data_IF_390533614072
#
_entry.id   IF_390533614072
#
_cell.length_a   1.000
_cell.length_b   1.000
_cell.length_c   1.000
_cell.angle_alpha   90.00
_cell.angle_beta   90.00
_cell.angle_gamma   90.00
#
_symmetry.space_group_name_H-M   'P 1'
#
loop_
_entity.id
_entity.type
_entity.pdbx_description
1 polymer ?
#
# COMPACT_ATOMS: atom_id res chain seq x y z
N UNK A 1 55.22 -49.87 -9.89
CA UNK A 1 54.66 -48.81 -9.78
C UNK A 1 52.93 -48.79 -9.59
N UNK A 2 52.28 -49.25 -8.76
CA UNK A 2 50.88 -49.73 -8.23
C UNK A 2 50.64 -48.78 -8.24
N UNK A 3 48.93 -48.43 -9.13
CA UNK A 3 48.19 -47.67 -9.08
C UNK A 3 47.09 -47.82 -7.95
N UNK A 4 46.62 -47.35 -6.75
CA UNK A 4 45.51 -47.30 -6.25
C UNK A 4 44.45 -47.03 -7.26
N UNK A 5 43.60 -47.74 -7.31
CA UNK A 5 42.17 -47.35 -8.33
C UNK A 5 41.02 -46.78 -6.94
N UNK A 6 41.19 -45.68 -6.83
CA UNK A 6 40.01 -45.91 -5.38
C UNK A 6 38.39 -45.21 -6.33
N UNK A 7 37.66 -46.68 -5.90
CA UNK A 7 35.87 -46.96 -6.16
C UNK A 7 35.48 -45.77 -5.43
N UNK A 8 35.21 -44.62 -6.00
CA UNK A 8 33.82 -44.13 -5.41
C UNK A 8 32.82 -44.85 -5.56
N UNK A 9 31.84 -45.45 -4.57
CA UNK A 9 31.01 -45.77 -4.50
C UNK A 9 29.95 -44.91 -5.19
N UNK A 10 29.40 -44.99 -5.71
CA UNK A 10 28.35 -44.36 -6.72
C UNK A 10 27.05 -44.74 -6.08
N UNK A 11 26.19 -43.93 -4.82
CA UNK A 11 25.12 -44.49 -4.33
C UNK A 11 23.70 -44.53 -5.34
N UNK A 12 23.38 -45.95 -6.05
CA UNK A 12 22.18 -45.96 -6.58
C UNK A 12 21.47 -45.78 -6.00
N UNK A 13 20.64 -44.56 -6.20
CA UNK A 13 19.04 -44.43 -5.42
C UNK A 13 18.07 -45.44 -6.23
N UNK A 14 17.45 -46.37 -5.91
CA UNK A 14 16.02 -47.02 -5.92
C UNK A 14 15.10 -46.25 -6.68
N UNK A 15 14.74 -46.58 -7.34
CA UNK A 15 13.16 -45.42 -8.01
C UNK A 15 12.26 -45.54 -6.97
N UNK A 16 11.85 -46.47 -5.59
CA UNK A 16 11.05 -46.27 -4.73
C UNK A 16 11.25 -45.21 -3.37
N UNK A 17 12.41 -44.99 -3.44
CA UNK A 17 12.99 -43.93 -2.47
C UNK A 17 12.65 -42.58 -3.20
N UNK A 18 13.12 -42.61 -4.43
CA UNK A 18 12.33 -41.12 -4.93
C UNK A 18 11.48 -41.19 -4.85
N UNK A 19 10.48 -41.96 -5.68
CA UNK A 19 9.39 -41.86 -5.35
C UNK A 19 8.51 -41.95 -4.04
N UNK A 20 8.85 -42.03 -3.27
CA UNK A 20 8.58 -42.09 -1.31
C UNK A 20 8.71 -40.49 -1.52
N UNK A 21 10.12 -40.03 -1.89
CA UNK A 21 10.39 -38.31 -1.54
C UNK A 21 8.98 -37.22 -2.34
N UNK A 22 9.11 -37.50 -3.55
CA UNK A 22 8.13 -36.70 -4.43
C UNK A 22 6.64 -37.25 -3.87
N UNK A 23 6.04 -37.93 -3.05
CA UNK A 23 4.75 -38.51 -2.56
C UNK A 23 4.96 -37.51 -1.60
N UNK A 24 6.16 -37.04 -0.50
CA UNK A 24 6.17 -36.66 0.98
C UNK A 24 5.51 -35.02 0.50
N UNK A 25 6.53 -34.55 -0.59
CA UNK A 25 6.80 -33.44 -1.04
C UNK A 25 5.41 -32.69 -1.61
N UNK A 26 4.75 -33.47 -2.45
CA UNK A 26 3.45 -33.39 -2.96
C UNK A 26 2.00 -33.37 -2.30
N UNK A 27 2.17 -34.35 -0.81
CA UNK A 27 1.52 -33.75 0.45
C UNK A 27 1.59 -32.46 0.86
N UNK A 28 3.02 -32.36 1.27
CA UNK A 28 3.83 -30.94 1.68
C UNK A 28 2.90 -29.77 0.99
N UNK A 29 3.42 -29.81 -0.39
CA UNK A 29 3.13 -29.11 -0.87
C UNK A 29 1.48 -28.42 -1.27
N UNK A 30 0.65 -29.84 -1.35
CA UNK A 30 -0.64 -29.52 -1.54
C UNK A 30 -1.52 -28.85 -0.46
N UNK A 31 -0.98 -29.40 0.87
CA UNK A 31 -1.43 -28.78 2.33
C UNK A 31 -0.46 -27.42 1.91
N UNK A 32 0.38 -26.85 1.67
CA UNK A 32 0.55 -25.15 1.70
C UNK A 32 -0.08 -24.13 0.88
N UNK A 33 -0.28 -24.95 -0.15
CA UNK A 33 -1.09 -24.07 -1.43
C UNK A 33 -1.78 -23.03 -1.05
N UNK A 34 -3.29 -23.84 -0.87
CA UNK A 34 -4.68 -22.83 -0.11
C UNK A 34 -3.88 -22.13 1.27
N UNK A 35 -3.10 -22.46 1.90
CA UNK A 35 -3.16 -21.54 3.17
C UNK A 35 -2.21 -20.63 3.32
N UNK A 36 -1.09 -20.33 1.85
CA UNK A 36 -0.85 -19.42 1.62
C UNK A 36 -1.50 -18.55 1.08
N UNK A 37 -2.72 -18.48 0.27
CA UNK A 37 -3.50 -17.58 -0.07
C UNK A 37 -4.00 -17.34 0.99
N UNK A 38 -4.84 -17.60 1.61
CA UNK A 38 -5.61 -17.21 2.51
C UNK A 38 -4.21 -16.01 3.76
N UNK A 39 -3.63 -16.98 3.82
CA UNK A 39 -2.15 -15.91 4.74
C UNK A 39 -2.27 -14.54 3.83
N UNK A 40 -1.62 -14.22 2.63
CA UNK A 40 -1.68 -13.23 1.69
C UNK A 40 -2.55 -12.46 1.87
N UNK A 41 -4.11 -12.81 1.65
CA UNK A 41 -5.51 -11.85 1.81
C UNK A 41 -5.21 -11.64 2.64
N UNK A 42 -5.25 -12.07 4.37
CA UNK A 42 -5.29 -11.54 5.77
C UNK A 42 -4.32 -10.99 5.52
N UNK A 43 -3.18 -10.97 5.19
CA UNK A 43 -2.39 -10.02 5.17
C UNK A 43 -2.61 -8.85 4.66
N UNK A 44 -3.19 -8.91 3.29
CA UNK A 44 -3.58 -7.46 2.86
C UNK A 44 -4.53 -6.62 3.33
N UNK A 45 -5.52 -7.22 3.70
CA UNK A 45 -6.66 -6.71 4.99
C UNK A 45 -6.03 -6.60 5.96
N UNK A 46 -5.35 -6.79 6.36
CA UNK A 46 -4.57 -6.14 8.04
C UNK A 46 -3.82 -4.73 7.84
N UNK A 47 -3.33 -4.83 6.21
CA UNK A 47 -2.29 -3.67 5.78
C UNK A 47 -3.58 -2.87 5.90
N UNK A 48 -4.47 -2.91 4.99
CA UNK A 48 -5.62 -2.31 4.41
C UNK A 48 -6.23 -1.52 6.20
N UNK A 49 -6.74 -2.66 7.04
CA UNK A 49 -7.17 -2.36 8.09
C UNK A 49 -6.41 -1.09 9.08
N UNK A 50 -4.91 -1.18 8.75
CA UNK A 50 -3.52 -0.09 9.64
C UNK A 50 -4.00 0.41 8.76
N UNK A 51 -3.96 0.94 7.47
CA UNK A 51 -4.05 2.13 6.67
C UNK A 51 -5.26 3.08 7.44
N UNK A 52 -6.45 2.51 7.10
CA UNK A 52 -7.36 3.05 7.64
C UNK A 52 -6.87 3.70 9.34
N UNK A 53 -6.32 2.97 10.42
CA UNK A 53 -6.36 3.50 11.47
C UNK A 53 -5.47 4.81 11.09
N UNK A 54 -4.16 4.72 10.58
CA UNK A 54 -3.39 5.40 10.14
C UNK A 54 -4.57 6.98 9.92
N UNK A 55 -5.03 6.65 8.97
CA UNK A 55 -6.15 7.76 8.25
C UNK A 55 -7.38 8.42 9.58
N UNK A 56 -7.85 7.18 10.12
CA UNK A 56 -8.63 7.81 11.75
C UNK A 56 -7.92 8.93 12.33
N UNK A 57 -6.46 8.50 12.53
CA UNK A 57 -5.72 8.55 13.68
C UNK A 57 -5.08 10.44 13.14
N UNK A 58 -4.63 10.26 11.64
CA UNK A 58 -4.30 11.58 11.51
C UNK A 58 -5.64 12.63 11.41
N UNK A 59 -7.13 12.20 11.21
CA UNK A 59 -8.11 12.90 10.74
C UNK A 59 -8.10 13.43 12.73
N UNK A 60 -8.24 12.89 13.58
CA UNK A 60 -8.03 13.04 14.97
C UNK A 60 -7.17 14.55 15.55
N UNK A 61 -6.03 13.99 14.81
CA UNK A 61 -4.77 14.79 14.98
C UNK A 61 -4.86 16.47 13.88
N UNK A 62 -5.34 15.99 12.72
CA UNK A 62 -6.07 17.24 12.30
C UNK A 62 -6.69 18.00 13.05
N UNK A 63 -8.15 17.70 13.26
CA UNK A 63 -9.04 18.03 14.26
C UNK A 63 -8.73 18.66 15.74
N UNK A 64 -7.60 18.02 15.91
CA UNK A 64 -6.83 18.48 17.87
C UNK A 64 -6.23 19.79 16.97
N UNK A 65 -5.64 19.91 15.94
CA UNK A 65 -4.75 21.22 15.58
C UNK A 65 -5.38 22.08 14.87
N UNK A 66 -6.71 21.76 14.29
CA UNK A 66 -7.35 23.40 13.69
C UNK A 66 -8.98 23.00 14.23
N UNK A 67 -9.06 23.31 15.38
CA UNK A 67 -9.81 23.45 16.75
C UNK A 67 -11.21 22.75 16.29
N UNK A 68 -11.08 21.49 16.31
CA UNK A 68 -12.14 20.28 16.00
C UNK A 68 -13.04 20.82 14.46
N UNK A 69 -12.15 21.47 13.79
CA UNK A 69 -12.81 21.25 12.43
C UNK A 69 -12.22 19.87 11.72
N UNK A 70 -12.93 19.33 10.77
CA UNK A 70 -12.86 18.50 9.94
C UNK A 70 -12.06 18.60 9.31
N UNK A 71 -11.23 18.23 8.39
CA UNK A 71 -10.40 18.36 6.35
C UNK A 71 -11.90 18.47 6.17
N UNK A 72 -12.30 19.74 5.48
CA UNK A 72 -13.34 20.07 4.53
C UNK A 72 -12.73 19.61 3.18
N UNK A 73 -13.94 20.01 2.01
CA UNK A 73 -13.40 20.03 0.86
C UNK A 73 -14.57 21.83 0.44
N UNK A 74 -15.17 22.09 1.23
CA UNK A 74 -15.55 23.21 1.02
C UNK A 74 -15.37 24.39 1.41
N UNK A 75 -15.50 25.50 0.62
CA UNK A 75 -15.39 26.85 0.61
C UNK A 75 -16.70 27.80 1.61
N UNK A 76 -16.32 28.33 2.49
CA UNK A 76 -17.29 29.05 3.52
C UNK A 76 -18.51 30.06 2.48
N UNK A 77 -17.77 30.18 1.40
CA UNK A 77 -18.86 31.10 0.25
C UNK A 77 -20.09 30.56 -0.41
N UNK A 78 -20.84 31.06 -0.03
CA UNK A 78 -21.93 31.39 -0.20
C UNK A 78 -22.57 30.95 -1.75
N UNK A 79 -22.92 30.15 -2.42
CA UNK A 79 -22.92 29.87 -4.00
C UNK A 79 -22.28 28.78 -4.47
N UNK A 80 -21.40 27.47 -4.07
CA UNK A 80 -21.36 26.33 -4.17
C UNK A 80 -20.40 25.87 -4.70
N UNK A 81 -19.93 24.82 -4.70
CA UNK A 81 -18.81 24.05 -5.10
C UNK A 81 -17.47 23.83 -4.38
N UNK A 82 -16.38 22.30 -4.04
CA UNK A 82 -15.57 22.72 -3.63
C UNK A 82 -14.45 23.97 -4.36
N UNK A 83 -14.28 24.78 -3.72
CA UNK A 83 -13.11 25.67 -3.95
C UNK A 83 -12.09 25.34 -3.77
N UNK A 84 -11.75 24.22 -2.54
CA UNK A 84 -10.73 24.17 -1.64
C UNK A 84 -10.53 22.53 -1.79
N UNK A 85 -9.18 22.45 -1.34
CA UNK A 85 -8.25 21.35 -1.13
C UNK A 85 -8.76 20.26 -0.79
N UNK A 86 -8.30 19.25 -1.55
CA UNK A 86 -9.01 17.82 -1.40
C UNK A 86 -9.01 17.32 0.30
N UNK A 87 -10.34 16.78 1.17
CA UNK A 87 -9.52 16.45 2.54
C UNK A 87 -8.08 15.76 2.92
N UNK A 88 -8.37 14.98 1.60
CA UNK A 88 -6.84 14.20 1.81
C UNK A 88 -5.70 14.54 1.43
N UNK A 89 -5.04 15.93 1.06
CA UNK A 89 -4.20 16.88 0.63
C UNK A 89 -4.03 17.40 2.16
N UNK A 90 -5.13 17.81 3.11
CA UNK A 90 -5.12 18.57 4.30
C UNK A 90 -4.62 17.53 5.10
N UNK A 91 -4.51 16.03 5.06
CA UNK A 91 -4.09 15.13 6.05
C UNK A 91 -3.14 14.43 5.25
N UNK A 92 -2.37 15.41 4.78
CA UNK A 92 -0.70 14.78 3.86
C UNK A 92 0.48 15.26 5.54
N UNK A 93 0.28 16.11 6.15
CA UNK A 93 0.91 16.50 7.24
C UNK A 93 0.78 15.40 8.08
N UNK A 94 -0.18 14.85 8.40
CA UNK A 94 -0.54 14.02 9.86
C UNK A 94 -0.51 12.50 9.05
N UNK A 95 0.29 11.98 8.07
CA UNK A 95 0.44 10.78 7.96
C UNK A 95 1.96 10.65 6.75
N UNK A 96 2.61 11.09 7.43
CA UNK A 96 3.90 11.21 7.38
C UNK A 96 4.28 11.53 5.71
N UNK A 97 3.33 12.57 5.12
CA UNK A 97 3.53 13.02 3.98
C UNK A 97 3.99 14.51 3.58
N UNK A 98 4.78 14.57 4.36
CA UNK A 98 5.24 16.10 4.33
C UNK A 98 5.34 16.81 3.21
N UNK A 99 6.15 16.02 2.30
CA UNK A 99 7.24 16.20 1.14
C UNK A 99 6.00 16.33 0.17
N UNK A 100 4.99 15.56 -0.03
CA UNK A 100 3.94 15.63 -0.73
C UNK A 100 2.90 17.26 -0.29
N UNK A 101 3.00 17.36 0.98
CA UNK A 101 2.56 18.70 1.20
C UNK A 101 3.18 20.14 0.61
N UNK A 102 4.25 20.20 0.76
CA UNK A 102 5.41 20.94 0.22
C UNK A 102 5.31 21.37 -1.27
N UNK A 103 4.51 20.37 -1.57
CA UNK A 103 4.31 21.04 -3.62
C UNK A 103 2.63 21.49 -3.73
N UNK A 104 2.08 21.66 -2.50
CA UNK A 104 0.90 22.56 -2.40
C UNK A 104 0.78 23.74 -2.08
N UNK A 105 0.65 24.90 -3.17
CA UNK A 105 0.55 26.35 -2.72
C UNK A 105 -1.30 26.42 -2.28
N UNK A 106 -1.59 26.48 -0.86
CA UNK A 106 -3.17 26.33 -0.48
C UNK A 106 -3.04 27.88 -1.10
N UNK A 107 -2.79 28.90 -1.53
CA UNK A 107 -3.30 30.19 -1.86
C UNK A 107 -3.81 30.17 -3.38
N UNK A 108 -3.67 28.34 -4.35
CA UNK A 108 -3.90 29.25 -5.52
C UNK A 108 -5.61 28.50 -5.36
N UNK A 109 -6.79 29.44 -5.95
CA UNK A 109 -7.96 29.02 -6.07
C UNK A 109 -7.72 28.03 -6.86
N UNK A 110 -8.63 26.71 -6.61
CA UNK A 110 -8.47 25.86 -7.70
C UNK A 110 -10.00 25.69 -8.94
N UNK A 111 -10.70 26.63 -8.57
CA UNK A 111 -11.73 27.00 -9.74
C UNK A 111 -12.83 25.68 -9.91
N UNK A 112 -13.69 25.75 -10.07
CA UNK A 112 -14.58 24.63 -10.63
C UNK A 112 -14.15 23.48 -11.78
N UNK A 113 -14.21 22.51 -11.62
CA UNK A 113 -13.23 21.25 -12.42
C UNK A 113 -14.05 21.52 -13.23
N UNK A 114 -15.20 22.07 -14.31
CA UNK A 114 -16.05 21.55 -15.53
C UNK A 114 -15.71 22.94 -15.79
N UNK A 115 -15.54 24.41 -15.11
CA UNK A 115 -14.77 25.31 -16.00
C UNK A 115 -13.32 25.87 -15.76
N UNK A 116 -12.11 25.02 -15.49
CA UNK A 116 -11.16 25.11 -15.42
C UNK A 116 -9.90 24.21 -14.98
N UNK A 117 -9.01 23.65 -15.97
CA UNK A 117 -8.60 21.93 -15.21
C UNK A 117 -7.66 22.61 -14.36
N UNK A 118 -6.92 21.39 -13.74
CA UNK A 118 -5.94 21.47 -13.11
C UNK A 118 -5.28 22.61 -13.23
N UNK A 119 -4.48 23.49 -12.17
CA UNK A 119 -3.58 24.05 -12.18
C UNK A 119 -2.33 23.48 -12.52
N UNK A 120 -0.89 23.96 -13.43
CA UNK A 120 -0.08 23.26 -13.46
C UNK A 120 0.66 22.62 -12.74
N UNK A 121 0.73 23.45 -11.80
CA UNK A 121 1.72 23.31 -10.58
C UNK A 121 1.17 22.60 -9.58
N UNK A 122 0.28 22.01 -9.54
CA UNK A 122 -0.81 21.26 -8.70
C UNK A 122 -0.60 19.55 -9.74
N UNK A 123 -0.75 19.24 -10.66
CA UNK A 123 -0.28 18.32 -11.08
C UNK A 123 -0.04 17.23 -11.22
N UNK A 124 1.59 17.45 -10.03
CA UNK A 124 2.56 16.71 -9.87
C UNK A 124 2.09 16.22 -8.08
N UNK A 125 1.74 16.78 -7.19
CA UNK A 125 0.63 16.80 -6.10
C UNK A 125 -0.29 15.56 -6.24
N UNK A 126 -0.86 16.02 -7.11
CA UNK A 126 -2.53 15.58 -7.62
C UNK A 126 -2.12 14.25 -7.89
N UNK A 127 -1.09 14.02 -8.94
CA UNK A 127 -0.95 12.98 -9.51
C UNK A 127 0.16 11.88 -9.10
N UNK A 128 0.61 11.82 -7.58
CA UNK A 128 1.09 11.15 -6.97
C UNK A 128 0.16 10.40 -6.09
N UNK A 129 0.36 8.77 -6.17
CA UNK A 129 -0.09 7.86 -5.16
C UNK A 129 0.54 7.72 -3.66
N UNK A 130 -0.36 8.09 -2.81
CA UNK A 130 -0.10 7.53 -1.17
C UNK A 130 -0.29 6.72 -0.97
N UNK A 131 0.49 5.37 -0.64
CA UNK A 131 0.19 4.06 -0.30
C UNK A 131 -1.04 3.80 0.80
N UNK A 132 -0.91 5.29 2.01
CA UNK A 132 -1.57 5.18 2.83
C UNK A 132 -2.99 5.33 2.36
N UNK A 133 -3.91 5.93 1.85
CA UNK A 133 -5.10 5.93 0.88
C UNK A 133 -5.32 5.01 0.00
N UNK A 134 -4.17 3.75 -0.52
CA UNK A 134 -4.80 2.61 -1.14
C UNK A 134 -4.44 1.41 -0.28
N UNK A 135 -5.13 0.55 -0.32
CA UNK A 135 -5.27 -0.68 -0.08
C UNK A 135 -4.43 -2.03 -0.85
N UNK A 136 -4.01 -2.77 -0.56
CA UNK A 136 -3.03 -3.70 -1.84
C UNK A 136 -3.94 -4.30 -2.51
N UNK A 137 -3.77 -4.61 -3.47
CA UNK A 137 -3.94 -5.71 -4.50
C UNK A 137 -4.08 -7.28 -4.35
#
# INVERSE_FOLDING_TARGET
>A
MSRSCSTRSRLAFTLVELLVVIAIIGILVGLLLPAVQAAREAARRMQCTNNLKQIGLAVHNYASTYKEAIPNNGSLRTGGYPSDYSPLAKLLPFIEQANLENLIDYGIYMGHPALADLPPELRVAAGTRVPVFECPT
#
